data_IF_427762205696
#
_entry.id   IF_427762205696
#
_cell.length_a   1.000
_cell.length_b   1.000
_cell.length_c   1.000
_cell.angle_alpha   90.00
_cell.angle_beta   90.00
_cell.angle_gamma   90.00
#
_symmetry.space_group_name_H-M   'P 1'
#
loop_
_entity.id
_entity.type
_entity.pdbx_description
1 polymer ?
#
# COMPACT_ATOMS: atom_id res chain seq x y z
N UNK A 1 -24.28 42.50 29.93
CA UNK A 1 -23.48 42.77 31.45
C UNK A 1 -24.37 41.14 32.01
N UNK A 2 -22.97 40.11 31.92
CA UNK A 2 -23.03 38.70 32.31
C UNK A 2 -22.02 38.11 33.32
N UNK A 3 -21.23 38.11 34.21
CA UNK A 3 -20.36 37.86 34.68
C UNK A 3 -20.58 35.97 35.03
N UNK A 4 -19.06 35.40 34.31
CA UNK A 4 -19.06 34.03 33.98
C UNK A 4 -17.83 33.74 35.00
N UNK A 5 -18.14 33.20 35.93
CA UNK A 5 -17.81 32.88 37.76
C UNK A 5 -16.82 31.30 37.02
N UNK A 6 -15.14 31.19 36.71
CA UNK A 6 -14.47 29.88 37.28
C UNK A 6 -14.11 29.33 38.23
N UNK A 7 -14.15 28.38 38.59
CA UNK A 7 -13.57 27.22 39.99
C UNK A 7 -12.38 26.58 39.85
N UNK A 8 -11.91 26.83 40.99
CA UNK A 8 -10.53 26.53 41.07
C UNK A 8 -9.83 25.29 41.34
N UNK A 9 -8.57 24.85 40.97
CA UNK A 9 -7.86 24.08 40.94
C UNK A 9 -7.67 23.20 42.46
N UNK A 10 -7.92 22.06 42.96
CA UNK A 10 -7.66 21.70 43.87
C UNK A 10 -6.47 20.66 43.57
N UNK A 11 -5.17 21.07 44.35
CA UNK A 11 -3.94 20.34 44.39
C UNK A 11 -4.26 19.06 45.75
N UNK A 12 -4.32 17.85 44.92
CA UNK A 12 -4.12 16.75 45.82
C UNK A 12 -2.68 16.49 46.37
N UNK A 13 -2.19 16.33 47.48
CA UNK A 13 -0.69 16.17 48.00
C UNK A 13 -0.76 15.04 48.61
N UNK A 14 -0.19 13.89 47.73
CA UNK A 14 0.11 12.60 47.93
C UNK A 14 1.23 12.38 49.15
N UNK A 15 1.05 11.45 50.35
CA UNK A 15 2.10 11.06 51.55
C UNK A 15 2.66 9.99 50.75
N UNK A 16 3.74 9.90 50.92
CA UNK A 16 4.62 8.22 50.88
C UNK A 16 4.30 7.15 51.93
N UNK A 17 3.88 6.14 51.81
CA UNK A 17 3.66 4.68 52.33
C UNK A 17 5.08 4.28 52.27
N UNK A 18 5.61 3.93 53.72
CA UNK A 18 6.72 2.76 54.09
C UNK A 18 6.33 1.41 53.63
N UNK A 19 7.37 0.96 52.83
CA UNK A 19 6.80 -0.46 52.44
C UNK A 19 7.82 -1.47 53.00
N UNK A 20 7.57 -2.48 54.24
CA UNK A 20 8.16 -3.27 54.92
C UNK A 20 9.41 -4.02 54.02
N UNK A 21 10.47 -4.36 54.64
CA UNK A 21 11.70 -5.62 54.03
C UNK A 21 10.64 -6.63 54.43
N UNK A 22 10.72 -7.84 53.46
CA UNK A 22 10.22 -9.38 53.41
C UNK A 22 11.76 -9.72 53.05
N UNK A 23 11.64 -10.99 53.79
CA UNK A 23 13.21 -12.18 53.69
C UNK A 23 13.24 -12.61 52.78
N UNK A 24 14.62 -13.26 52.53
CA UNK A 24 15.12 -13.61 51.55
C UNK A 24 14.85 -14.99 51.07
N UNK A 25 13.74 -15.69 50.38
CA UNK A 25 14.20 -17.20 50.07
C UNK A 25 15.01 -17.47 49.05
N UNK A 26 16.25 -17.97 49.25
CA UNK A 26 17.51 -19.09 48.61
C UNK A 26 16.25 -19.83 48.00
N UNK A 27 16.31 -19.72 46.41
CA UNK A 27 16.02 -19.94 45.55
C UNK A 27 17.29 -20.89 44.87
N UNK A 28 17.37 -22.42 45.08
CA UNK A 28 17.98 -23.33 43.91
C UNK A 28 17.79 -22.92 42.99
N UNK A 29 18.88 -22.67 41.98
CA UNK A 29 19.30 -22.09 40.86
C UNK A 29 19.04 -23.84 39.67
N UNK A 30 18.00 -23.63 39.44
CA UNK A 30 17.88 -24.89 38.07
C UNK A 30 18.86 -24.48 37.20
N UNK A 31 20.06 -25.23 36.54
CA UNK A 31 20.72 -24.96 35.49
C UNK A 31 19.95 -24.53 34.42
N UNK A 32 20.03 -23.45 33.52
CA UNK A 32 19.75 -22.91 32.93
C UNK A 32 19.74 -23.91 31.14
N UNK A 33 18.88 -23.83 30.27
CA UNK A 33 19.22 -24.64 29.34
C UNK A 33 20.06 -24.25 28.66
N UNK A 34 21.43 -24.91 28.48
CA UNK A 34 22.18 -24.65 26.82
C UNK A 34 21.59 -23.91 26.13
N UNK A 35 21.80 -22.98 25.81
CA UNK A 35 21.35 -21.93 24.73
C UNK A 35 21.80 -22.67 23.66
N UNK A 36 20.74 -23.64 22.34
CA UNK A 36 21.50 -24.45 21.43
C UNK A 36 21.81 -23.33 20.56
N UNK A 37 23.17 -23.10 19.40
CA UNK A 37 23.42 -22.73 18.72
C UNK A 37 22.65 -21.59 17.57
N UNK A 38 22.55 -20.67 17.43
CA UNK A 38 21.51 -19.90 16.60
C UNK A 38 22.23 -20.39 15.22
N UNK A 39 20.99 -21.43 14.83
CA UNK A 39 21.38 -21.47 13.11
C UNK A 39 20.82 -20.09 12.62
N UNK A 40 22.09 -19.70 12.25
CA UNK A 40 21.78 -18.43 11.04
C UNK A 40 21.52 -19.17 10.05
N UNK A 41 19.98 -18.59 9.89
CA UNK A 41 19.54 -19.07 8.03
C UNK A 41 20.34 -18.17 7.24
N UNK A 42 20.15 -19.08 6.43
CA UNK A 42 20.68 -17.97 4.69
C UNK A 42 19.60 -17.26 4.21
N UNK A 43 20.26 -16.20 3.81
CA UNK A 43 19.51 -14.82 3.53
C UNK A 43 18.26 -15.21 2.56
N UNK A 44 17.04 -14.57 2.45
CA UNK A 44 16.43 -15.47 1.71
C UNK A 44 16.44 -15.09 0.11
N UNK A 45 15.71 -15.92 -0.95
CA UNK A 45 15.81 -15.69 -2.31
C UNK A 45 15.07 -14.26 -2.90
N UNK A 46 15.25 -14.08 -4.08
CA UNK A 46 14.95 -12.68 -4.24
C UNK A 46 13.26 -13.12 -4.39
N UNK A 47 12.81 -13.86 -4.46
CA UNK A 47 11.24 -14.87 -4.82
C UNK A 47 10.60 -14.29 -3.42
N UNK A 48 11.20 -14.93 -2.36
CA UNK A 48 10.85 -15.17 -1.14
C UNK A 48 11.11 -13.60 -0.48
N UNK A 49 12.02 -13.09 -0.66
CA UNK A 49 11.87 -11.11 -0.83
C UNK A 49 10.92 -10.57 -0.91
N UNK A 50 10.58 -10.46 -2.53
CA UNK A 50 9.32 -9.92 -3.16
C UNK A 50 8.26 -10.26 -2.30
N UNK A 51 7.89 -11.54 -2.37
CA UNK A 51 6.79 -11.52 -1.60
C UNK A 51 6.73 -11.32 0.32
N UNK A 52 8.06 -11.19 0.68
CA UNK A 52 7.84 -10.34 1.83
C UNK A 52 8.04 -8.99 1.96
N UNK A 53 8.25 -8.45 0.98
CA UNK A 53 8.24 -6.94 0.24
C UNK A 53 6.77 -6.80 0.24
N UNK A 54 5.90 -7.80 -0.89
CA UNK A 54 4.94 -6.93 -1.11
C UNK A 54 3.91 -7.07 0.04
N UNK A 55 3.62 -8.29 1.12
CA UNK A 55 2.93 -8.03 2.56
C UNK A 55 3.46 -6.27 3.10
N UNK A 56 4.79 -6.06 3.11
CA UNK A 56 4.97 -4.57 3.46
C UNK A 56 4.09 -3.81 2.76
N UNK A 57 4.52 -4.06 1.49
CA UNK A 57 3.68 -2.57 0.68
C UNK A 57 2.41 -2.22 0.50
N UNK A 58 1.81 -3.37 0.90
CA UNK A 58 0.30 -3.84 1.15
C UNK A 58 0.15 -3.03 2.44
N UNK A 59 0.56 -3.50 3.28
CA UNK A 59 0.18 -2.57 4.98
C UNK A 59 0.48 -1.58 5.18
N UNK A 60 1.16 -0.71 4.14
CA UNK A 60 1.77 0.47 4.36
C UNK A 60 0.55 1.32 3.15
N UNK A 61 0.19 0.56 2.76
CA UNK A 61 -1.48 1.02 1.47
C UNK A 61 -1.34 2.62 1.51
N UNK A 62 -0.89 3.15 0.55
CA UNK A 62 -0.99 4.53 0.37
C UNK A 62 -1.11 5.56 1.30
N UNK A 63 -0.50 5.32 3.18
CA UNK A 63 -1.07 6.24 3.84
C UNK A 63 -0.10 7.01 3.59
N UNK A 64 1.12 7.16 3.33
CA UNK A 64 1.98 8.02 3.05
C UNK A 64 1.61 8.89 2.01
N UNK A 65 0.64 9.40 1.21
CA UNK A 65 0.79 9.34 -0.48
C UNK A 65 2.25 8.60 -1.40
N UNK A 66 2.13 9.66 -2.29
CA UNK A 66 3.71 9.52 -3.23
C UNK A 66 4.96 9.50 -2.74
N UNK A 67 5.27 10.24 -1.09
CA UNK A 67 6.55 9.58 -0.40
C UNK A 67 6.45 8.37 -0.07
N UNK A 68 5.32 7.38 0.44
CA UNK A 68 5.56 5.90 0.81
C UNK A 68 5.77 5.11 -0.33
N UNK A 69 5.19 5.34 -1.69
CA UNK A 69 5.25 4.74 -2.79
C UNK A 69 6.67 5.46 -3.93
N UNK A 70 7.24 6.35 -3.39
CA UNK A 70 8.80 6.30 -4.14
C UNK A 70 9.51 5.30 -2.93
N UNK A 71 9.93 5.85 -1.75
CA UNK A 71 10.14 4.83 -0.80
C UNK A 71 10.08 3.39 -1.38
N UNK A 72 8.79 2.71 -2.15
CA UNK A 72 8.88 1.17 -2.10
C UNK A 72 9.33 0.61 -3.74
N UNK A 73 8.58 1.61 -3.93
CA UNK A 73 9.24 1.36 -5.76
C UNK A 73 10.90 1.61 -6.02
N UNK A 74 11.76 2.97 -5.47
CA UNK A 74 13.27 2.73 -4.88
C UNK A 74 13.66 1.16 -4.45
N UNK A 75 12.62 0.22 -3.67
CA UNK A 75 13.24 -0.76 -2.91
C UNK A 75 13.34 -1.88 -3.91
N UNK A 76 14.70 -2.37 -4.28
CA UNK A 76 15.67 -3.56 -5.16
C UNK A 76 14.79 -5.10 -5.14
N UNK A 77 13.87 -4.96 -4.23
CA UNK A 77 12.61 -5.97 -3.95
C UNK A 77 11.49 -6.26 -4.70
N UNK A 78 11.01 -4.90 -5.00
CA UNK A 78 10.24 -4.34 -5.32
C UNK A 78 9.73 -5.40 -6.83
N UNK A 79 8.78 -5.90 -6.97
CA UNK A 79 8.41 -6.88 -8.15
C UNK A 79 6.80 -6.42 -8.56
N UNK A 80 7.00 -6.75 -9.94
CA UNK A 80 6.38 -6.30 -10.99
C UNK A 80 4.49 -5.94 -10.69
N UNK A 81 4.07 -7.13 -9.94
CA UNK A 81 2.89 -7.39 -9.17
C UNK A 81 2.52 -6.69 -8.35
N UNK A 82 3.76 -6.12 -7.25
CA UNK A 82 3.84 -4.97 -6.10
C UNK A 82 3.54 -3.85 -6.69
N UNK A 83 4.80 -3.38 -7.96
CA UNK A 83 4.31 -1.80 -8.55
C UNK A 83 2.86 -1.93 -9.13
N UNK A 84 2.29 -2.79 -10.01
CA UNK A 84 0.96 -2.67 -10.61
C UNK A 84 -0.17 -2.59 -9.28
N UNK A 85 0.21 -3.22 -8.78
CA UNK A 85 -0.78 -3.23 -6.91
C UNK A 85 -0.74 -1.91 -7.02
N UNK A 86 0.68 -0.78 -6.44
CA UNK A 86 0.65 -0.07 -6.24
C UNK A 86 -0.05 1.28 -6.83
N UNK A 87 0.25 1.11 -8.40
CA UNK A 87 -0.31 1.80 -9.64
C UNK A 87 -1.84 1.84 -9.70
N UNK A 88 -2.43 0.91 -8.86
CA UNK A 88 -4.17 1.02 -8.87
C UNK A 88 -4.57 1.42 -7.55
N UNK A 89 -3.56 1.06 -7.03
CA UNK A 89 -4.29 1.86 -5.74
C UNK A 89 -4.16 3.55 -5.49
N UNK A 90 -3.06 3.90 -6.64
CA UNK A 90 -2.85 5.21 -6.71
C UNK A 90 -3.93 6.30 -7.15
N UNK A 91 -4.75 5.28 -7.21
CA UNK A 91 -5.89 5.14 -8.55
C UNK A 91 -5.68 6.48 -10.03
N UNK A 92 -5.09 5.62 -10.92
CA UNK A 92 -4.29 6.34 -11.95
C UNK A 92 -5.28 7.39 -13.03
N UNK A 93 -6.47 6.85 -12.50
CA UNK A 93 -7.89 7.57 -13.32
C UNK A 93 -8.07 9.43 -12.78
N UNK A 94 -7.57 9.30 -11.70
CA UNK A 94 -7.89 10.12 -11.16
C UNK A 94 -7.03 11.87 -11.61
N UNK A 95 -5.71 11.33 -12.48
CA UNK A 95 -4.94 12.60 -13.23
C UNK A 95 -5.45 12.46 -14.20
N UNK A 96 -6.22 11.52 -14.80
CA UNK A 96 -6.75 11.99 -16.12
C UNK A 96 -8.21 12.98 -15.98
N UNK A 97 -8.61 13.15 -15.30
CA UNK A 97 -9.56 14.07 -15.33
C UNK A 97 -8.89 15.75 -15.76
N UNK A 98 -7.82 15.85 -15.63
CA UNK A 98 -6.99 16.91 -15.90
C UNK A 98 -6.88 16.83 -17.48
N UNK A 99 -7.36 17.95 -18.27
CA UNK A 99 -6.80 17.98 -19.68
C UNK A 99 -4.89 18.33 -19.66
N UNK A 100 -4.80 19.47 -18.65
CA UNK A 100 -3.34 19.82 -18.80
C UNK A 100 -2.49 19.65 -17.61
N UNK A 101 -1.20 19.93 -17.59
CA UNK A 101 -0.94 19.44 -16.16
C UNK A 101 -0.77 21.14 -15.64
N UNK A 102 -0.99 22.39 -15.86
CA UNK A 102 -1.44 23.72 -15.23
C UNK A 102 -2.96 23.39 -14.36
N UNK A 103 -3.55 22.74 -14.76
CA UNK A 103 -4.77 22.19 -14.34
C UNK A 103 -4.72 21.67 -12.52
N UNK A 104 -3.66 21.05 -12.94
CA UNK A 104 -3.30 19.89 -11.59
C UNK A 104 -3.27 20.40 -10.39
N UNK A 105 -4.09 20.71 -9.48
CA UNK A 105 -3.44 21.07 -7.88
C UNK A 105 -2.51 21.10 -7.20
N UNK A 106 -1.39 22.30 -6.81
CA UNK A 106 -0.50 21.58 -6.13
C UNK A 106 -0.15 20.58 -5.54
N UNK A 107 -1.24 20.10 -4.44
CA UNK A 107 -1.31 18.98 -3.88
C UNK A 107 -1.14 17.69 -4.50
N UNK A 108 -1.70 17.18 -5.74
CA UNK A 108 -1.60 16.35 -5.87
C UNK A 108 -0.61 16.05 -7.12
N UNK A 109 0.17 17.16 -7.65
CA UNK A 109 1.37 17.19 -8.33
C UNK A 109 2.42 16.00 -8.22
N UNK A 110 2.80 15.65 -6.55
CA UNK A 110 3.71 14.47 -6.73
C UNK A 110 2.71 13.58 -6.47
N UNK A 111 1.98 13.50 -5.87
CA UNK A 111 1.16 11.95 -6.44
C UNK A 111 1.23 11.45 -7.84
N UNK A 112 1.01 12.49 -8.82
CA UNK A 112 1.25 12.35 -10.20
C UNK A 112 2.57 12.08 -10.51
N UNK A 113 3.25 12.61 -10.29
CA UNK A 113 4.51 12.63 -10.58
C UNK A 113 4.94 11.30 -10.19
N UNK A 114 4.46 10.36 -9.07
CA UNK A 114 4.45 9.16 -9.32
C UNK A 114 3.87 7.69 -10.01
N UNK A 115 2.73 8.09 -9.82
CA UNK A 115 2.18 7.53 -10.91
C UNK A 115 2.80 7.60 -12.40
N UNK A 116 2.53 8.77 -12.90
CA UNK A 116 3.60 8.72 -14.13
C UNK A 116 4.76 7.80 -14.25
N UNK A 117 5.45 7.73 -13.41
CA UNK A 117 6.97 6.81 -12.94
C UNK A 117 6.51 5.56 -12.94
N UNK A 118 5.05 5.01 -12.40
CA UNK A 118 5.11 3.65 -12.32
C UNK A 118 4.72 3.58 -13.25
N UNK A 119 3.60 4.17 -13.96
CA UNK A 119 3.10 3.54 -15.39
C UNK A 119 4.33 3.36 -16.76
N UNK A 120 5.47 4.05 -16.50
CA UNK A 120 6.44 4.18 -17.32
C UNK A 120 7.39 2.93 -16.97
N UNK A 121 7.74 2.67 -15.87
CA UNK A 121 8.14 1.63 -15.28
C UNK A 121 7.54 0.22 -15.63
N UNK A 122 6.80 0.18 -15.47
CA UNK A 122 5.78 -0.76 -15.37
C UNK A 122 5.68 -1.15 -17.23
N UNK A 123 5.40 -0.42 -18.14
CA UNK A 123 5.13 -0.55 -19.56
C UNK A 123 6.68 -1.28 -19.93
N UNK A 124 7.68 -0.56 -19.25
CA UNK A 124 9.45 -0.73 -19.61
C UNK A 124 9.30 -2.42 -19.03
N UNK A 125 8.34 -2.85 -17.97
CA UNK A 125 8.81 -4.13 -17.45
C UNK A 125 10.10 -4.31 -16.11
N UNK A 126 10.71 -2.40 -15.71
CA UNK A 126 11.96 -1.99 -15.31
C UNK A 126 11.95 -2.53 -13.92
N UNK A 127 11.91 -4.30 -14.00
CA UNK A 127 11.54 -5.13 -12.02
C UNK A 127 12.77 -5.99 -12.02
N UNK A 128 12.81 -6.02 -10.91
CA UNK A 128 14.14 -7.36 -10.82
C UNK A 128 13.42 -8.80 -10.94
N UNK A 129 12.06 -9.21 -10.47
CA UNK A 129 11.28 -10.00 -10.15
C UNK A 129 9.45 -9.61 -11.01
N UNK A 130 8.97 -10.98 -11.33
CA UNK A 130 7.57 -10.65 -11.47
C UNK A 130 6.43 -11.94 -11.08
N UNK A 131 6.73 -11.98 -10.00
CA UNK A 131 6.23 -13.21 -8.91
C UNK A 131 5.31 -13.09 -8.21
N UNK A 132 4.62 -11.96 -7.63
CA UNK A 132 4.01 -11.67 -7.18
C UNK A 132 2.19 -11.49 -7.93
N UNK A 133 1.49 -11.76 -7.49
CA UNK A 133 0.58 -12.27 -8.20
C UNK A 133 -0.73 -10.69 -8.19
N UNK A 134 -0.97 -10.12 -8.79
CA UNK A 134 -2.05 -8.44 -8.46
C UNK A 134 -2.68 -8.70 -10.03
N UNK A 135 -4.06 -8.58 -9.97
CA UNK A 135 -4.99 -8.81 -10.70
C UNK A 135 -5.96 -7.68 -10.37
N UNK A 136 -5.99 -6.32 -11.71
CA UNK A 136 -7.16 -5.29 -11.45
C UNK A 136 -7.76 -5.26 -11.84
N UNK A 137 -8.19 -6.55 -12.24
CA UNK A 137 -9.84 -6.82 -12.25
C UNK A 137 -10.28 -7.48 -11.63
N UNK A 138 -9.61 -8.40 -10.84
CA UNK A 138 -10.00 -9.30 -9.76
C UNK A 138 -9.16 -9.18 -8.27
N UNK A 139 -8.74 -8.01 -7.76
CA UNK A 139 -8.26 -7.53 -6.67
C UNK A 139 -8.71 -8.34 -5.38
N UNK A 140 -7.98 -9.30 -4.93
CA UNK A 140 -8.98 -10.10 -3.57
C UNK A 140 -8.32 -9.42 -2.38
N UNK A 141 -7.09 -7.76 -2.40
CA UNK A 141 -6.87 -7.99 -1.59
C UNK A 141 -7.38 -6.98 -0.30
N UNK A 142 -8.22 -5.94 -1.25
CA UNK A 142 -8.83 -5.12 -0.43
C UNK A 142 -10.16 -5.19 0.15
N UNK A 143 -10.68 -6.34 -0.11
CA UNK A 143 -12.48 -6.61 0.22
C UNK A 143 -12.60 -8.22 0.14
N UNK A 144 -13.05 -8.55 0.72
CA UNK A 144 -14.48 -9.33 0.40
C UNK A 144 -15.01 -10.21 -0.64
N UNK A 145 -15.22 -9.13 -1.67
CA UNK A 145 -15.35 -9.07 -2.74
C UNK A 145 -14.38 -9.25 -3.37
N UNK A 146 -14.31 -9.87 -4.83
CA UNK A 146 -13.33 -8.84 -6.03
C UNK A 146 -13.07 -7.46 -6.09
N UNK A 147 -12.40 -6.82 -5.83
CA UNK A 147 -12.95 -5.21 -6.66
C UNK A 147 -12.12 -5.27 -8.19
N UNK A 148 -12.77 -4.48 -9.23
CA UNK A 148 -12.55 -4.21 -9.94
C UNK A 148 -11.77 -2.86 -10.39
N UNK A 149 -10.94 -2.50 -10.24
CA UNK A 149 -9.62 -1.36 -10.40
C UNK A 149 -10.10 -0.67 -12.21
N UNK A 150 -10.34 -1.53 -12.67
CA UNK A 150 -10.18 -1.30 -14.09
C UNK A 150 -11.95 -0.73 -14.78
N UNK A 151 -12.62 -0.92 -13.92
CA UNK A 151 -14.20 -0.45 -14.67
C UNK A 151 -13.71 1.05 -13.67
N UNK A 152 -14.36 1.88 -14.78
CA UNK A 152 -14.56 3.32 -14.56
C UNK A 152 -15.73 3.17 -13.49
N UNK A 153 -15.28 4.50 -12.24
CA UNK A 153 -16.60 4.53 -11.23
C UNK A 153 -17.50 5.26 -12.06
N UNK A 154 -18.58 5.22 -11.83
CA UNK A 154 -19.84 6.08 -12.60
C UNK A 154 -19.33 7.51 -12.20
N UNK A 155 -19.41 7.59 -10.68
CA UNK A 155 -19.19 9.02 -9.56
C UNK A 155 -18.00 9.41 -10.07
N UNK A 156 -16.91 8.91 -11.06
CA UNK A 156 -15.92 9.84 -11.36
C UNK A 156 -15.68 10.97 -12.26
N UNK A 157 -15.31 12.15 -12.25
CA UNK A 157 -15.47 13.29 -13.03
C UNK A 157 -14.68 12.42 -14.82
N UNK A 158 -15.27 13.21 -15.82
CA UNK A 158 -14.91 12.53 -16.87
C UNK A 158 -13.63 12.59 -17.18
N UNK A 159 -12.80 11.20 -17.94
CA UNK A 159 -11.54 11.53 -18.30
C UNK A 159 -11.43 12.50 -19.72
N UNK A 160 -10.56 13.12 -18.98
CA UNK A 160 -10.02 14.79 -20.17
C UNK A 160 -8.70 13.91 -21.03
N UNK A 161 -8.23 12.91 -20.33
CA UNK A 161 -7.04 12.27 -21.13
C UNK A 161 -7.54 10.45 -21.60
N UNK A 162 -6.34 9.83 -22.35
CA UNK A 162 -6.76 9.04 -22.64
C UNK A 162 -7.08 8.02 -21.45
N UNK A 163 -7.18 6.66 -21.43
CA UNK A 163 -7.55 5.50 -19.76
C UNK A 163 -6.16 5.16 -19.97
N UNK A 164 -5.67 4.36 -18.70
CA UNK A 164 -4.56 3.97 -18.12
C UNK A 164 -4.23 3.05 -19.74
N UNK A 165 -2.85 2.59 -19.81
CA UNK A 165 -2.48 1.78 -21.25
C UNK A 165 -3.28 0.19 -21.28
N UNK A 166 -3.89 -0.68 -22.17
CA UNK A 166 -4.53 -1.67 -21.69
C UNK A 166 -3.22 -2.79 -21.19
N UNK A 167 -2.32 -2.56 -21.28
CA UNK A 167 -1.76 -3.64 -21.06
C UNK A 167 -1.22 -3.60 -19.58
N UNK A 168 -1.51 -2.56 -18.73
CA UNK A 168 -1.83 -2.29 -17.22
C UNK A 168 -3.18 -3.04 -16.53
N UNK A 169 -3.71 -3.36 -17.41
CA UNK A 169 -5.23 -4.07 -17.16
C UNK A 169 -4.93 -4.96 -16.92
N UNK A 170 -3.95 -5.96 -17.93
CA UNK A 170 -4.37 -7.17 -17.31
C UNK A 170 -3.79 -7.72 -16.19
N UNK A 171 -3.00 -8.66 -15.61
CA UNK A 171 -2.67 -9.25 -14.74
C UNK A 171 -1.07 -9.67 -14.46
N UNK A 172 -0.64 -9.33 -13.26
CA UNK A 172 0.78 -9.14 -13.43
C UNK A 172 1.49 -10.51 -14.26
N UNK A 173 0.82 -11.78 -13.15
CA UNK A 173 1.10 -12.90 -14.14
C UNK A 173 -0.23 -13.99 -14.26
N UNK A 174 0.02 -14.80 -15.43
CA UNK A 174 -1.04 -15.52 -15.50
C UNK A 174 -1.87 -16.08 -14.93
N UNK A 175 -3.33 -15.88 -14.62
CA UNK A 175 -4.77 -15.94 -13.84
C UNK A 175 -5.29 -17.18 -14.39
N UNK A 176 -4.80 -18.41 -14.26
CA UNK A 176 -5.82 -19.40 -14.65
C UNK A 176 -7.11 -19.30 -14.25
N UNK A 177 -7.50 -18.75 -12.84
CA UNK A 177 -8.80 -18.80 -11.92
C UNK A 177 -9.61 -17.83 -13.18
N UNK A 178 -8.78 -16.87 -13.39
CA UNK A 178 -9.57 -15.34 -13.88
C UNK A 178 -10.36 -15.89 -15.16
N UNK A 179 -8.85 -16.59 -16.07
CA UNK A 179 -9.25 -16.58 -17.22
C UNK A 179 -10.41 -18.03 -17.67
N UNK A 180 -10.29 -18.84 -16.56
CA UNK A 180 -11.45 -19.89 -17.06
C UNK A 180 -12.66 -19.48 -16.57
N UNK A 181 -13.03 -18.48 -15.28
CA UNK A 181 -13.77 -17.93 -15.28
C UNK A 181 -14.44 -16.91 -16.67
N UNK A 182 -14.58 -16.85 -17.48
CA UNK A 182 -14.37 -16.04 -18.38
C UNK A 182 -14.25 -14.58 -19.03
N UNK A 183 -12.95 -14.15 -19.04
CA UNK A 183 -12.40 -12.68 -19.11
C UNK A 183 -13.90 -11.66 -19.17
N UNK A 184 -14.21 -11.09 -18.32
CA UNK A 184 -15.11 -10.41 -18.72
C UNK A 184 -14.98 -9.51 -19.66
N UNK A 185 -15.66 -9.64 -20.47
CA UNK A 185 -15.14 -8.10 -21.74
C UNK A 185 -15.26 -6.96 -21.76
N UNK A 186 -15.71 -6.15 -20.83
CA UNK A 186 -15.45 -5.11 -20.33
C UNK A 186 -14.15 -4.43 -20.56
N UNK A 187 -13.38 -4.09 -21.69
CA UNK A 187 -12.71 -2.53 -22.17
C UNK A 187 -13.90 -1.84 -22.41
N UNK A 188 -13.47 -0.79 -21.00
CA UNK A 188 -14.12 0.76 -21.34
C UNK A 188 -13.66 1.23 -22.91
N UNK A 189 -14.69 1.09 -23.86
CA UNK A 189 -14.65 2.18 -25.16
C UNK A 189 -14.64 3.55 -24.63
N UNK A 190 -12.97 4.06 -24.76
CA UNK A 190 -13.27 5.45 -24.49
C UNK A 190 -13.44 5.92 -25.71
N UNK A 191 -14.16 6.94 -25.89
CA UNK A 191 -14.62 7.89 -26.37
C UNK A 191 -14.07 9.41 -26.00
N UNK A 192 -13.15 10.21 -27.37
CA UNK A 192 -12.87 11.41 -27.15
C UNK A 192 -13.88 12.27 -26.72
N UNK A 193 -13.86 13.23 -25.67
CA UNK A 193 -15.18 14.12 -25.12
C UNK A 193 -14.80 15.09 -26.41
N UNK A 194 -15.71 15.32 -27.31
CA UNK A 194 -15.04 16.59 -28.16
C UNK A 194 -15.05 17.82 -27.23
N UNK A 195 -14.20 18.53 -27.57
CA UNK A 195 -13.81 19.92 -26.44
C UNK A 195 -15.00 21.20 -27.21
#
# INVERSE_FOLDING_TARGET
MATRTVPAKKTSKRTPAATKKKPARTASAKPAPKRAPAVEKAPPSPEQAAHAFDAVAYRRNWRNGSRGGRALLKNPHCDYGTALMLYWLGAPYFERQYATDREIPEFARADIALMRELEQRLLARDFATAVVAFNPRRDMHCSIDPLDWVTPNPNHPPLLRPPPPAALMEPSVPDPAWEAAGRPSGRPVWQPQKP
#
